data_IF_820193896522
#
_entry.id   IF_820193896522
#
_cell.length_a   1.000
_cell.length_b   1.000
_cell.length_c   1.000
_cell.angle_alpha   90.00
_cell.angle_beta   90.00
_cell.angle_gamma   90.00
#
_symmetry.space_group_name_H-M   'P 1'
#
loop_
_entity.id
_entity.type
_entity.pdbx_description
1 polymer ?
#
# COMPACT_ATOMS: atom_id res chain seq x y z
N UNK A 1 32.13 2.85 74.13
CA UNK A 1 32.16 1.59 73.84
C UNK A 1 31.56 2.28 72.24
N UNK A 2 32.61 1.94 70.96
CA UNK A 2 32.45 1.61 69.79
C UNK A 2 31.37 2.23 68.88
N UNK A 3 30.97 2.25 67.78
CA UNK A 3 31.73 3.15 66.75
C UNK A 3 30.88 3.55 65.43
N UNK A 4 30.79 4.03 64.40
CA UNK A 4 30.49 4.46 63.24
C UNK A 4 29.78 6.07 62.74
N UNK A 5 30.71 6.85 62.28
CA UNK A 5 29.78 7.65 61.56
C UNK A 5 29.99 8.28 60.59
N UNK A 6 28.63 8.28 59.69
CA UNK A 6 28.31 8.63 58.43
C UNK A 6 29.47 9.57 57.67
N UNK A 7 30.20 8.46 56.43
CA UNK A 7 31.12 9.49 55.67
C UNK A 7 30.42 9.72 54.17
N UNK A 8 30.04 11.09 54.06
CA UNK A 8 30.11 11.31 52.64
C UNK A 8 30.53 12.44 51.71
N UNK A 9 31.93 12.69 52.16
CA UNK A 9 32.44 14.11 51.60
C UNK A 9 32.06 14.75 50.77
N UNK A 10 31.88 16.01 51.01
CA UNK A 10 31.97 17.22 49.99
C UNK A 10 32.99 16.90 49.78
N UNK A 11 33.30 17.35 48.30
CA UNK A 11 34.66 18.33 48.39
C UNK A 11 34.53 18.94 47.12
N UNK A 12 34.48 19.96 46.92
CA UNK A 12 35.14 21.27 45.82
C UNK A 12 34.57 20.78 44.32
N UNK A 13 33.89 21.97 43.26
CA UNK A 13 34.33 23.12 43.05
C UNK A 13 34.98 23.28 42.29
N UNK A 14 34.43 23.60 41.03
CA UNK A 14 35.06 24.24 39.98
C UNK A 14 34.14 24.53 39.02
N UNK A 15 33.05 25.30 38.76
CA UNK A 15 32.77 26.71 38.49
C UNK A 15 32.78 26.73 36.66
N UNK A 16 32.03 27.15 36.21
CA UNK A 16 31.64 27.13 34.24
C UNK A 16 32.17 28.43 34.13
N UNK A 17 33.01 28.61 32.82
CA UNK A 17 33.30 29.83 32.10
C UNK A 17 33.32 29.47 30.47
N UNK A 18 32.28 30.53 30.00
CA UNK A 18 32.31 31.18 28.60
C UNK A 18 33.24 30.73 27.19
N UNK A 19 32.33 30.23 26.19
CA UNK A 19 32.10 31.46 25.20
C UNK A 19 33.23 32.04 24.61
N UNK A 20 33.01 32.12 23.06
CA UNK A 20 33.60 32.20 21.67
C UNK A 20 35.02 32.04 21.22
N UNK A 21 34.82 31.60 20.08
CA UNK A 21 35.36 31.70 18.83
C UNK A 21 34.47 31.10 17.48
N UNK A 22 33.73 32.22 16.82
CA UNK A 22 34.24 33.34 16.02
C UNK A 22 34.01 32.78 14.67
N UNK A 23 32.89 33.49 13.84
CA UNK A 23 32.79 33.79 12.66
C UNK A 23 34.33 33.44 11.45
N UNK A 24 33.81 32.53 10.85
CA UNK A 24 34.66 32.88 9.46
C UNK A 24 33.60 32.38 8.47
N UNK A 25 32.80 33.66 8.23
CA UNK A 25 32.63 34.42 6.98
C UNK A 25 33.45 34.06 5.77
N UNK A 26 32.55 33.54 4.82
CA UNK A 26 32.34 33.52 3.56
C UNK A 26 31.11 33.83 2.88
N UNK A 27 31.38 35.38 2.71
CA UNK A 27 30.32 35.98 2.28
C UNK A 27 30.80 36.14 0.25
N UNK A 28 30.80 35.66 -0.83
CA UNK A 28 30.95 35.88 -2.23
C UNK A 28 29.59 35.68 -2.87
N UNK A 29 29.03 37.29 -3.06
CA UNK A 29 28.07 37.43 -4.12
C UNK A 29 27.87 37.14 -5.52
N UNK A 30 27.16 37.01 -5.79
CA UNK A 30 26.90 36.33 -8.00
C UNK A 30 27.02 35.28 -8.22
N UNK A 31 26.40 34.81 -9.01
CA UNK A 31 25.25 35.19 -9.74
C UNK A 31 23.59 34.04 -10.11
N UNK A 32 23.12 34.77 -10.58
CA UNK A 32 21.36 34.10 -11.08
C UNK A 32 21.75 32.88 -11.85
N UNK A 33 20.91 31.71 -11.26
CA UNK A 33 20.64 30.39 -12.18
C UNK A 33 19.17 30.19 -12.30
N UNK A 34 18.68 30.06 -13.33
CA UNK A 34 17.48 29.83 -13.39
C UNK A 34 16.91 28.37 -13.52
N UNK A 35 15.86 27.89 -13.03
CA UNK A 35 15.27 26.35 -13.23
C UNK A 35 15.76 25.52 -12.32
N UNK A 36 14.77 24.56 -11.25
CA UNK A 36 13.59 23.89 -11.83
C UNK A 36 12.90 23.48 -10.17
N UNK A 37 11.43 24.10 -10.43
CA UNK A 37 10.25 24.08 -9.46
C UNK A 37 10.52 21.87 -10.23
N UNK A 38 10.95 21.25 -9.06
CA UNK A 38 9.95 19.91 -8.43
C UNK A 38 10.00 19.90 -6.90
N UNK A 39 9.01 20.37 -6.75
CA UNK A 39 8.28 20.61 -5.40
C UNK A 39 7.46 19.18 -5.62
N UNK A 40 7.89 18.04 -4.99
CA UNK A 40 7.16 17.00 -5.45
C UNK A 40 6.04 17.16 -4.53
N UNK A 41 4.82 16.77 -4.90
CA UNK A 41 3.11 17.03 -3.98
C UNK A 41 3.71 16.13 -3.00
N UNK A 42 3.68 17.00 -1.64
CA UNK A 42 3.29 17.04 -0.74
C UNK A 42 2.75 15.53 -0.38
N UNK A 43 3.44 14.09 0.46
CA UNK A 43 2.82 13.10 0.66
C UNK A 43 0.91 13.12 1.34
N UNK A 44 0.83 14.81 1.18
CA UNK A 44 -1.11 14.93 2.08
C UNK A 44 -1.93 15.10 0.81
N UNK A 45 -1.38 14.75 -0.57
CA UNK A 45 -2.58 14.71 -1.63
C UNK A 45 -2.86 12.89 -1.61
N UNK A 46 -2.03 12.28 -1.19
CA UNK A 46 -2.44 10.54 -1.75
C UNK A 46 -3.57 10.44 -0.37
N UNK A 47 -3.11 10.95 0.97
CA UNK A 47 -3.92 10.15 1.71
C UNK A 47 -5.65 10.46 1.56
N UNK A 48 -6.33 11.19 0.84
CA UNK A 48 -6.99 11.54 0.66
C UNK A 48 -8.07 11.24 -0.59
N UNK A 49 -6.81 10.44 -1.66
CA UNK A 49 -7.35 10.14 -2.97
C UNK A 49 -8.29 9.08 -2.63
N UNK A 50 -9.00 8.79 -4.03
CA UNK A 50 -10.21 7.32 -4.23
C UNK A 50 -8.68 5.92 -4.34
N UNK A 51 -7.61 6.63 -4.78
CA UNK A 51 -6.45 5.18 -5.04
C UNK A 51 -5.93 4.71 -3.25
N UNK A 52 -6.32 6.17 -2.31
CA UNK A 52 -5.35 5.22 -1.39
C UNK A 52 -6.17 5.04 0.02
N UNK A 53 -7.57 5.40 -0.20
CA UNK A 53 -9.03 4.68 0.40
C UNK A 53 -9.04 2.97 0.12
N UNK A 54 -8.41 3.21 -1.53
CA UNK A 54 -8.76 1.69 -2.22
C UNK A 54 -7.41 0.82 -1.81
N UNK A 55 -6.66 1.30 -1.42
CA UNK A 55 -5.65 0.20 -1.40
C UNK A 55 -5.63 -0.18 0.45
N UNK A 56 -6.13 1.19 1.07
CA UNK A 56 -6.51 0.83 2.57
C UNK A 56 -7.68 -0.06 2.70
N UNK A 57 -8.75 -0.18 1.87
CA UNK A 57 -9.10 -1.39 1.80
C UNK A 57 -9.14 -2.81 1.64
N UNK A 58 -8.04 -3.01 0.49
CA UNK A 58 -7.21 -3.93 -0.09
C UNK A 58 -6.36 -4.54 1.17
N UNK A 59 -5.77 -3.60 1.98
CA UNK A 59 -5.24 -3.92 3.11
C UNK A 59 -6.24 -4.20 4.32
N UNK A 60 -7.11 -3.99 4.65
CA UNK A 60 -8.10 -4.32 5.59
C UNK A 60 -8.48 -5.81 4.81
N UNK A 61 -8.67 -5.78 3.77
CA UNK A 61 -9.08 -7.29 3.20
C UNK A 61 -7.67 -8.21 3.43
N UNK A 62 -6.98 -7.86 2.90
CA UNK A 62 -5.86 -8.44 3.05
C UNK A 62 -5.10 -9.21 4.33
N UNK A 63 -5.83 -8.32 5.98
CA UNK A 63 -5.27 -8.69 7.10
C UNK A 63 -6.42 -9.19 7.48
N UNK A 64 -7.27 -10.03 6.82
CA UNK A 64 -8.29 -10.70 7.80
C UNK A 64 -7.69 -11.94 8.20
N UNK A 65 -7.87 -12.88 9.53
CA UNK A 65 -7.33 -13.89 9.77
C UNK A 65 -7.65 -15.08 8.85
N UNK A 66 -7.08 -15.82 8.67
CA UNK A 66 -7.64 -16.99 7.66
C UNK A 66 -8.90 -17.65 8.19
N UNK A 67 -9.27 -17.79 9.17
CA UNK A 67 -10.74 -18.77 9.57
C UNK A 67 -11.49 -17.56 9.53
N UNK A 68 -11.16 -16.25 9.42
CA UNK A 68 -12.15 -15.02 9.28
C UNK A 68 -12.05 -14.60 7.42
N UNK A 69 -11.09 -15.24 7.14
CA UNK A 69 -11.23 -14.97 5.28
C UNK A 69 -12.41 -15.81 4.43
N UNK A 70 -13.71 -15.14 4.78
CA UNK A 70 -14.92 -15.99 4.18
C UNK A 70 -15.76 -14.13 3.67
N UNK A 71 -17.14 -14.80 3.11
CA UNK A 71 -17.85 -13.76 2.85
C UNK A 71 -18.89 -12.69 3.61
N UNK A 72 -18.72 -13.19 5.06
CA UNK A 72 -19.11 -12.91 6.03
C UNK A 72 -18.10 -11.47 6.64
N UNK A 73 -17.16 -11.88 7.16
CA UNK A 73 -16.03 -10.78 7.47
C UNK A 73 -15.52 -9.64 6.62
N UNK A 74 -15.57 -10.01 5.27
CA UNK A 74 -15.40 -9.19 4.02
C UNK A 74 -16.65 -8.39 4.03
N UNK A 75 -17.90 -8.91 4.17
CA UNK A 75 -19.00 -7.35 3.84
C UNK A 75 -18.71 -7.06 5.21
N UNK A 76 -18.41 -7.34 6.09
CA UNK A 76 -18.92 -6.34 7.55
C UNK A 76 -16.70 -5.63 6.94
N UNK A 77 -15.92 -5.75 6.29
CA UNK A 77 -15.09 -4.84 5.67
C UNK A 77 -15.63 -3.81 4.75
N UNK A 78 -16.37 -4.68 3.98
CA UNK A 78 -16.94 -3.17 2.86
C UNK A 78 -17.76 -2.53 3.17
N UNK A 79 -18.65 -2.92 4.41
CA UNK A 79 -19.48 -1.55 5.20
C UNK A 79 -18.69 -0.79 5.65
N UNK A 80 -17.73 -0.62 6.39
CA UNK A 80 -16.90 0.16 6.21
C UNK A 80 -16.69 1.21 5.36
N UNK A 81 -16.05 0.88 4.49
CA UNK A 81 -15.82 1.97 3.02
C UNK A 81 -16.47 1.83 1.95
N UNK A 82 -17.93 1.32 1.97
CA UNK A 82 -18.86 1.84 1.42
C UNK A 82 -19.82 3.08 1.08
N UNK A 83 -19.32 3.93 1.87
CA UNK A 83 -19.42 5.57 1.73
C UNK A 83 -18.73 6.29 0.67
N UNK A 84 -17.14 5.59 0.99
CA UNK A 84 -16.01 6.36 0.48
C UNK A 84 -15.78 5.97 -1.32
N UNK A 85 -16.07 4.27 -1.19
CA UNK A 85 -15.47 4.02 -2.54
C UNK A 85 -17.22 3.29 -2.79
N UNK A 86 -17.42 3.55 -4.39
CA UNK A 86 -18.93 2.75 -5.15
C UNK A 86 -18.45 0.95 -5.02
N UNK A 87 -18.86 0.73 -3.85
CA UNK A 87 -18.69 -1.03 -3.85
C UNK A 87 -19.80 -1.66 -4.52
N UNK A 88 -19.45 -2.41 -5.12
CA UNK A 88 -20.82 -3.49 -5.06
C UNK A 88 -20.28 -4.97 -5.04
N UNK A 89 -21.34 -5.89 -4.59
CA UNK A 89 -21.22 -7.16 -4.07
C UNK A 89 -21.73 -7.52 -5.67
N UNK A 90 -21.01 -8.84 -6.51
CA UNK A 90 -21.29 -9.51 -7.90
C UNK A 90 -22.86 -10.14 -7.38
N UNK A 91 -23.69 -9.38 -8.67
CA UNK A 91 -24.93 -10.52 -8.36
C UNK A 91 -25.04 -10.83 -9.83
N UNK A 92 -25.59 -12.07 -10.22
CA UNK A 92 -25.66 -12.62 -11.57
C UNK A 92 -27.44 -12.20 -12.21
N UNK A 93 -27.85 -11.79 -11.00
CA UNK A 93 -29.33 -11.64 -11.30
C UNK A 93 -29.98 -9.86 -11.74
N UNK A 94 -28.37 -9.23 -11.89
CA UNK A 94 -28.66 -7.78 -11.58
C UNK A 94 -27.70 -6.76 -12.50
N UNK A 95 -28.08 -6.04 -13.82
CA UNK A 95 -27.00 -5.38 -14.26
C UNK A 95 -26.56 -4.15 -13.38
N UNK A 96 -24.87 -4.75 -13.79
CA UNK A 96 -24.00 -4.06 -13.01
C UNK A 96 -23.83 -2.57 -13.37
N UNK A 97 -23.55 -1.44 -12.55
CA UNK A 97 -23.24 -0.06 -13.09
C UNK A 97 -21.72 -0.24 -13.27
N UNK A 98 -21.36 0.36 -14.61
CA UNK A 98 -19.79 0.70 -15.30
C UNK A 98 -19.38 1.63 -13.76
N UNK A 99 -19.68 2.06 -13.51
CA UNK A 99 -18.81 3.00 -12.05
C UNK A 99 -18.54 2.35 -10.80
N UNK A 100 -18.84 0.87 -10.69
CA UNK A 100 -19.23 0.19 -9.06
C UNK A 100 -17.45 -0.25 -9.37
N UNK A 101 -16.82 -0.78 -8.68
CA UNK A 101 -16.20 -1.80 -8.16
C UNK A 101 -16.97 -2.62 -7.99
N UNK A 102 -16.89 -4.36 -8.15
CA UNK A 102 -17.31 -5.07 -8.49
C UNK A 102 -16.60 -6.05 -7.45
N UNK A 103 -17.20 -6.68 -6.35
CA UNK A 103 -16.56 -7.37 -5.51
C UNK A 103 -17.12 -9.41 -5.79
N UNK A 104 -16.48 -10.30 -5.93
CA UNK A 104 -16.87 -11.41 -5.53
C UNK A 104 -16.03 -12.36 -4.60
N UNK A 105 -16.71 -12.97 -3.78
CA UNK A 105 -15.89 -14.05 -3.36
C UNK A 105 -15.90 -15.00 -4.01
N UNK A 106 -15.00 -16.41 -4.15
CA UNK A 106 -15.48 -17.57 -4.39
C UNK A 106 -14.44 -18.60 -3.43
N UNK A 107 -15.07 -19.59 -2.95
CA UNK A 107 -14.20 -20.94 -2.60
C UNK A 107 -13.87 -22.02 -3.34
N UNK A 108 -13.05 -22.34 -2.90
CA UNK A 108 -12.28 -23.50 -4.36
C UNK A 108 -12.54 -24.61 -3.81
N UNK A 109 -13.64 -25.53 -4.09
CA UNK A 109 -14.42 -26.89 -3.59
C UNK A 109 -13.28 -27.85 -4.38
N UNK A 110 -11.65 -27.73 -4.95
CA UNK A 110 -11.04 -28.44 -5.89
C UNK A 110 -9.98 -28.35 -4.93
N UNK A 111 -9.80 -29.81 -4.36
CA UNK A 111 -9.10 -30.57 -3.39
C UNK A 111 -7.31 -29.77 -4.33
N UNK A 112 -7.09 -30.48 -5.20
CA UNK A 112 -6.01 -30.31 -5.95
C UNK A 112 -5.33 -28.71 -6.26
N UNK A 113 -6.44 -27.55 -5.86
CA UNK A 113 -5.80 -25.96 -6.06
C UNK A 113 -5.40 -25.49 -5.05
N UNK A 114 -3.77 -25.32 -4.86
CA UNK A 114 -3.42 -24.38 -3.84
C UNK A 114 -4.29 -23.34 -3.27
N UNK A 115 -5.17 -22.68 -4.04
CA UNK A 115 -6.03 -21.47 -4.01
C UNK A 115 -7.08 -22.13 -3.10
N UNK A 116 -7.52 -22.05 -2.04
CA UNK A 116 -8.62 -22.44 -0.83
C UNK A 116 -9.84 -21.36 -1.89
N UNK A 117 -9.84 -20.23 -1.09
CA UNK A 117 -10.37 -19.01 -1.49
C UNK A 117 -10.16 -17.71 -1.83
N UNK A 118 -10.49 -17.38 -2.30
CA UNK A 118 -10.15 -15.79 -3.20
C UNK A 118 -11.53 -14.59 -3.05
N UNK A 119 -11.01 -13.32 -2.99
CA UNK A 119 -11.87 -12.39 -3.48
C UNK A 119 -11.25 -11.62 -4.75
N UNK A 120 -12.17 -11.39 -5.84
CA UNK A 120 -11.71 -10.70 -7.11
C UNK A 120 -12.83 -9.09 -6.99
N UNK A 121 -12.11 -8.56 -7.47
CA UNK A 121 -12.26 -7.08 -7.62
C UNK A 121 -12.25 -6.90 -9.01
N UNK A 122 -13.01 -6.23 -9.72
CA UNK A 122 -13.12 -5.92 -11.25
C UNK A 122 -13.13 -4.17 -10.33
N UNK A 123 -12.35 -3.70 -11.20
CA UNK A 123 -12.35 -1.77 -11.11
C UNK A 123 -12.68 -1.09 -12.25
N UNK A 124 -13.74 -0.48 -12.06
CA UNK A 124 -13.84 0.54 -13.31
C UNK A 124 -13.43 1.74 -13.87
N UNK A 125 -13.07 1.91 -15.15
CA UNK A 125 -12.29 2.26 -16.36
C UNK A 125 -11.79 3.73 -15.36
N UNK A 126 -13.23 4.34 -15.14
CA UNK A 126 -13.31 5.60 -14.12
C UNK A 126 -12.16 5.91 -13.05
N UNK A 127 -11.97 5.00 -12.48
CA UNK A 127 -11.05 4.86 -11.10
C UNK A 127 -9.43 4.04 -12.01
N UNK A 128 -9.48 3.83 -13.05
CA UNK A 128 -8.40 2.92 -13.53
C UNK A 128 -7.15 3.49 -13.39
N UNK A 129 -7.11 4.52 -13.96
CA UNK A 129 -6.03 5.64 -14.31
C UNK A 129 -5.65 6.22 -12.94
N UNK A 130 -6.64 5.82 -12.12
CA UNK A 130 -5.65 6.89 -10.60
C UNK A 130 -4.97 5.65 -9.98
N UNK A 131 -5.34 4.09 -10.48
CA UNK A 131 -4.49 3.22 -9.55
C UNK A 131 -3.65 2.31 -10.61
N UNK A 132 -2.49 2.68 -10.15
CA UNK A 132 -1.44 1.88 -11.04
C UNK A 132 -0.61 1.17 -10.20
N UNK A 133 -0.37 0.10 -10.85
CA UNK A 133 0.37 -1.27 -10.57
C UNK A 133 2.10 -0.58 -9.26
N UNK A 134 2.17 0.89 -9.87
CA UNK A 134 3.65 1.27 -8.96
C UNK A 134 3.37 1.90 -7.51
N UNK A 135 1.69 1.90 -7.35
CA UNK A 135 0.80 2.55 -5.96
C UNK A 135 0.62 1.05 -5.21
N UNK A 136 0.40 -0.30 -5.16
CA UNK A 136 0.09 -1.54 -5.33
C UNK A 136 2.04 -1.76 -4.94
N UNK A 137 2.85 -1.58 -5.34
CA UNK A 137 4.17 -2.20 -5.21
C UNK A 137 4.16 -1.23 -3.97
N UNK A 138 4.78 0.13 -3.91
CA UNK A 138 4.79 0.72 -3.01
C UNK A 138 3.78 0.63 -1.82
N UNK A 139 2.89 0.06 -1.60
CA UNK A 139 2.25 -0.09 -0.65
C UNK A 139 2.54 -1.54 0.15
N UNK A 140 2.31 -2.60 -0.87
CA UNK A 140 2.14 -3.64 -0.51
C UNK A 140 3.22 -4.74 -0.57
N UNK A 141 4.44 -3.78 -1.10
CA UNK A 141 6.00 -4.39 -1.70
C UNK A 141 5.71 -4.99 -3.01
N UNK A 142 7.13 -5.51 -3.25
CA UNK A 142 7.64 -5.64 -4.65
C UNK A 142 6.79 -6.63 -5.43
N UNK A 143 6.54 -7.29 -7.14
CA UNK A 143 6.10 -8.01 -7.31
C UNK A 143 7.08 -9.50 -7.29
N UNK A 144 6.53 -10.44 -6.78
CA UNK A 144 7.18 -11.84 -6.76
C UNK A 144 7.34 -12.92 -7.56
N UNK A 145 6.22 -12.58 -8.55
CA UNK A 145 6.31 -13.55 -9.78
C UNK A 145 5.92 -12.78 -10.84
N UNK A 146 6.09 -12.76 -12.02
CA UNK A 146 5.93 -12.27 -13.44
C UNK A 146 6.10 -13.21 -14.69
N UNK A 147 4.89 -13.71 -14.63
CA UNK A 147 5.28 -14.38 -16.32
C UNK A 147 5.39 -14.24 -17.19
N UNK A 148 6.71 -14.48 -17.86
CA UNK A 148 6.90 -13.87 -19.12
C UNK A 148 6.14 -14.00 -20.30
N UNK A 149 6.19 -12.90 -20.44
CA UNK A 149 5.33 -12.83 -22.30
C UNK A 149 5.34 -14.00 -23.65
N UNK A 150 4.44 -14.81 -23.15
CA UNK A 150 4.37 -15.64 -24.33
C UNK A 150 3.68 -15.09 -25.43
N UNK A 151 4.36 -14.86 -26.70
CA UNK A 151 4.13 -14.29 -27.71
C UNK A 151 3.11 -13.15 -27.84
N UNK A 152 2.88 -12.51 -29.05
CA UNK A 152 2.37 -11.20 -29.46
C UNK A 152 0.97 -10.62 -29.00
N UNK A 153 0.62 -11.62 -28.29
CA UNK A 153 -1.17 -11.58 -27.99
C UNK A 153 -1.18 -10.23 -26.51
N UNK A 154 -2.01 -9.31 -26.95
CA UNK A 154 -1.42 -7.58 -26.22
C UNK A 154 -2.46 -7.78 -24.85
N UNK A 155 -2.60 -9.17 -24.27
CA UNK A 155 -3.01 -9.59 -22.69
C UNK A 155 -1.99 -8.82 -21.69
N UNK A 156 -2.02 -7.76 -20.43
CA UNK A 156 -0.94 -7.42 -19.77
C UNK A 156 -1.05 -8.68 -18.99
N UNK A 157 -0.01 -9.61 -18.78
CA UNK A 157 0.06 -10.32 -17.85
C UNK A 157 -0.16 -10.10 -16.45
N UNK A 158 -0.81 -11.05 -15.49
CA UNK A 158 -1.18 -10.84 -14.09
C UNK A 158 -0.15 -10.91 -12.97
N UNK A 159 0.37 -9.62 -12.44
CA UNK A 159 1.65 -9.94 -11.29
C UNK A 159 1.16 -9.90 -10.36
N UNK A 160 2.23 -10.70 -9.56
CA UNK A 160 1.47 -11.05 -8.25
C UNK A 160 2.59 -10.11 -6.98
N UNK A 161 2.05 -10.21 -6.19
CA UNK A 161 2.80 -9.41 -4.49
C UNK A 161 2.49 -10.20 -3.49
N UNK A 162 3.08 -10.98 -3.28
CA UNK A 162 2.91 -11.61 -1.69
C UNK A 162 2.97 -10.55 -0.43
N UNK A 163 2.08 -11.11 0.10
CA UNK A 163 1.73 -9.96 1.18
C UNK A 163 1.71 -10.95 2.61
N UNK A 164 1.86 -12.48 2.84
CA UNK A 164 2.21 -12.79 3.83
C UNK A 164 2.79 -14.62 3.19
N UNK A 165 2.69 -15.72 3.88
CA UNK A 165 3.29 -16.91 3.57
C UNK A 165 1.54 -17.12 2.83
N UNK A 166 0.37 -17.36 3.11
CA UNK A 166 -0.82 -18.01 2.97
C UNK A 166 -1.25 -16.94 1.84
N UNK A 167 -1.04 -15.59 1.25
CA UNK A 167 -1.91 -14.85 1.05
C UNK A 167 -1.12 -13.99 -0.01
N UNK A 168 -1.33 -13.92 -1.36
CA UNK A 168 -1.30 -13.30 -2.46
C UNK A 168 -2.18 -11.87 -2.62
N UNK A 169 -1.62 -10.69 -3.63
CA UNK A 169 -2.27 -10.14 -4.24
C UNK A 169 -2.10 -10.47 -5.89
N UNK A 170 -2.73 -10.66 -6.15
CA UNK A 170 -2.19 -10.82 -8.03
C UNK A 170 -3.21 -9.60 -8.87
N UNK A 171 -2.74 -8.61 -9.56
CA UNK A 171 -3.08 -7.83 -10.16
C UNK A 171 -3.44 -7.88 -11.72
N UNK A 172 -4.27 -7.86 -12.32
CA UNK A 172 -4.26 -7.45 -13.99
C UNK A 172 -4.41 -5.52 -14.00
N UNK A 173 -3.40 -5.59 -15.43
CA UNK A 173 -3.85 -4.25 -15.37
C UNK A 173 -3.75 -3.92 -16.83
N UNK A 174 -4.15 -2.75 -17.43
CA UNK A 174 -3.77 -2.71 -19.01
C UNK A 174 -2.66 -2.71 -19.63
N UNK A 175 -2.66 -2.79 -21.07
CA UNK A 175 -1.69 -2.88 -21.95
C UNK A 175 -1.39 -1.32 -21.81
N UNK A 176 0.28 -1.24 -21.01
CA UNK A 176 1.28 0.46 -20.91
C UNK A 176 2.61 -0.04 -21.56
N UNK A 177 3.43 0.66 -21.98
CA UNK A 177 4.59 0.77 -22.33
C UNK A 177 5.76 0.36 -21.13
N UNK A 178 5.40 1.52 -20.31
CA UNK A 178 5.55 1.37 -18.72
C UNK A 178 4.44 0.54 -17.93
N UNK A 179 5.00 -0.36 -17.79
CA UNK A 179 4.22 -1.39 -16.33
C UNK A 179 3.84 -0.60 -14.52
N UNK A 180 4.73 0.06 -14.41
CA UNK A 180 4.71 0.75 -13.14
C UNK A 180 3.57 1.65 -13.36
N UNK A 181 3.35 3.05 -14.55
CA UNK A 181 2.18 3.47 -15.01
C UNK A 181 1.01 2.86 -15.72
N UNK A 182 0.99 1.54 -15.62
CA UNK A 182 -0.33 0.80 -16.12
C UNK A 182 -1.60 1.14 -14.96
N UNK A 183 -2.23 1.06 -15.12
CA UNK A 183 -3.88 0.97 -14.73
C UNK A 183 -4.18 -0.26 -14.42
N UNK A 184 -4.50 -0.57 -12.97
CA UNK A 184 -5.46 -1.56 -12.55
C UNK A 184 -7.03 -1.73 -12.99
N UNK A 185 -7.07 -2.75 -13.61
CA UNK A 185 -8.60 -3.34 -13.89
C UNK A 185 -8.87 -4.46 -13.02
N UNK A 186 -8.60 -5.54 -12.59
CA UNK A 186 -8.38 -6.34 -12.03
C UNK A 186 -7.39 -6.65 -10.66
N UNK A 187 -8.29 -6.90 -9.63
CA UNK A 187 -7.41 -7.36 -8.04
C UNK A 187 -7.86 -8.34 -7.75
N UNK A 188 -6.84 -9.78 -7.69
CA UNK A 188 -7.67 -10.56 -6.82
C UNK A 188 -6.77 -10.74 -5.31
N UNK A 189 -7.38 -10.86 -4.51
CA UNK A 189 -6.41 -11.45 -3.27
C UNK A 189 -6.37 -13.12 -2.83
N UNK A 190 -6.02 -13.43 -3.13
CA UNK A 190 -5.91 -15.27 -2.98
C UNK A 190 -5.12 -15.59 -1.69
N UNK A 191 -5.70 -16.64 -1.12
CA UNK A 191 -5.57 -17.28 0.27
C UNK A 191 -5.22 -18.70 -0.07
N UNK A 192 -4.29 -19.16 0.40
CA UNK A 192 -3.96 -20.51 0.16
C UNK A 192 -3.38 -21.36 1.36
N UNK A 193 -3.53 -22.80 1.20
CA UNK A 193 -3.88 -23.24 2.24
C UNK A 193 -2.22 -23.89 2.57
#
# INVERSE_FOLDING_TARGET
MKNAPIILKVLYYIIPVLILSCFLSCKREHVQSHRSGTNLPEVREMKNSKAWIFLTYLDSLVKLPAAEFNEAAMMSVHKKYAIELPLVIYDPAKEQNRQDIIIQYYKNNNTSNEVETGIILLIPETITDSLVVGDFTRYFGPITDEQPLIGITEQPRPVRIRVSPDRTIKLTFENNRNRDQAGVTRVEILNYR
#
